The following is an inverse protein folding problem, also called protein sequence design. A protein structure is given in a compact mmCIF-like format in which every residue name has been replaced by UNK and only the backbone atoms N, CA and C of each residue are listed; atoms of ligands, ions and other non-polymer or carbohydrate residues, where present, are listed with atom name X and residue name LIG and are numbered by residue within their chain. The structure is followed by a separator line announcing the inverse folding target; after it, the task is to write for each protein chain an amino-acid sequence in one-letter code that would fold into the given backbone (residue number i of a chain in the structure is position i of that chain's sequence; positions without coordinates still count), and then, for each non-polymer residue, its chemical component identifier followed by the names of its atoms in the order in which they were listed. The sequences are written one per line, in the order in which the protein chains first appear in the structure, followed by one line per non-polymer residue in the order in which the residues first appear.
data_IF_039137620286
#
_entry.id   IF_039137620286
#
_cell.length_a   1.000
_cell.length_b   1.000
_cell.length_c   1.000
_cell.angle_alpha   90.00
_cell.angle_beta   90.00
_cell.angle_gamma   90.00
#
_symmetry.space_group_name_H-M   'P 1'
#
loop_
_entity.id
_entity.type
_entity.pdbx_description
1 polymer ?
#
# COMPACT_ATOMS: atom_id res chain seq x y z
N UNK A 1 -16.47 9.34 -11.71
CA UNK A 1 -14.91 9.69 -11.31
C UNK A 1 -14.50 10.68 -12.69
N UNK A 2 -13.51 11.30 -11.62
CA UNK A 2 -12.68 12.19 -12.76
C UNK A 2 -11.29 11.16 -13.60
N UNK A 3 -11.13 10.97 -14.83
CA UNK A 3 -10.68 10.05 -15.11
C UNK A 3 -9.39 9.81 -14.71
N UNK A 4 -8.34 10.98 -14.58
CA UNK A 4 -6.77 11.64 -14.12
C UNK A 4 -7.17 10.38 -13.12
N UNK A 5 -7.82 11.06 -11.82
CA UNK A 5 -7.89 10.13 -10.70
C UNK A 5 -7.73 8.43 -10.88
N UNK A 6 -9.09 8.67 -11.71
CA UNK A 6 -9.12 6.62 -11.96
C UNK A 6 -8.02 6.01 -12.10
N UNK A 7 -7.35 6.51 -13.35
CA UNK A 7 -5.92 6.17 -13.82
C UNK A 7 -5.03 6.14 -12.96
N UNK A 8 -4.31 6.98 -11.64
CA UNK A 8 -3.78 6.79 -10.77
C UNK A 8 -4.00 6.01 -9.74
N UNK A 9 -5.92 5.87 -9.34
CA UNK A 9 -5.83 4.95 -8.56
C UNK A 9 -5.96 3.48 -9.39
N UNK A 10 -5.87 3.05 -10.65
CA UNK A 10 -5.76 1.65 -10.81
C UNK A 10 -4.36 1.53 -11.21
N UNK A 11 -3.49 2.57 -11.44
CA UNK A 11 -1.80 1.84 -11.40
C UNK A 11 -1.57 1.79 -10.32
N UNK A 12 -2.01 2.13 -9.03
CA UNK A 12 -1.24 2.26 -7.78
C UNK A 12 -1.46 1.12 -6.97
N UNK A 13 -3.43 0.31 -7.39
CA UNK A 13 -3.61 -0.69 -6.96
C UNK A 13 -2.82 -1.99 -8.28
N UNK A 14 -2.65 -1.63 -9.00
CA UNK A 14 -2.06 -2.69 -10.04
C UNK A 14 -0.28 -2.98 -9.24
N UNK A 15 -0.09 -1.69 -8.91
CA UNK A 15 1.95 -2.11 -8.43
C UNK A 15 1.68 -2.54 -7.19
N UNK A 16 0.22 -2.39 -6.07
CA UNK A 16 0.24 -2.74 -4.96
C UNK A 16 -0.14 -4.50 -4.88
N UNK A 17 -0.83 -5.00 -6.09
CA UNK A 17 -1.27 -6.30 -6.45
C UNK A 17 0.47 -6.78 -6.20
N UNK A 18 1.14 -6.03 -7.60
CA UNK A 18 2.47 -7.12 -7.83
C UNK A 18 3.19 -6.79 -6.54
N UNK A 19 3.37 -5.64 -5.72
CA UNK A 19 4.54 -6.31 -4.58
C UNK A 19 3.46 -6.90 -3.71
N UNK A 20 2.51 -7.29 -3.11
CA UNK A 20 1.16 -8.44 -2.48
C UNK A 20 1.77 -9.88 -3.14
N UNK A 21 2.17 -9.87 -3.73
CA UNK A 21 2.86 -11.18 -4.78
C UNK A 21 4.04 -11.50 -4.45
N UNK A 22 5.07 -11.02 -4.49
CA UNK A 22 6.50 -10.91 -4.13
C UNK A 22 6.54 -10.95 -1.94
N UNK A 23 5.40 -10.43 -1.38
CA UNK A 23 5.34 -10.78 -0.25
C UNK A 23 4.37 -12.15 0.18
N UNK A 24 3.85 -12.38 -0.68
CA UNK A 24 3.55 -14.04 -0.88
C UNK A 24 4.56 -14.99 -0.88
N UNK A 25 5.82 -14.79 -1.87
CA UNK A 25 6.65 -15.53 -2.11
C UNK A 25 7.83 -15.03 -1.06
N UNK A 26 7.49 -14.78 -0.45
CA UNK A 26 8.48 -13.89 0.82
C UNK A 26 7.95 -15.06 1.61
N UNK A 27 7.07 -15.37 2.04
CA UNK A 27 6.04 -16.39 2.84
C UNK A 27 6.41 -17.71 2.39
N UNK A 28 6.52 -18.02 1.35
CA UNK A 28 6.84 -19.65 0.62
C UNK A 28 7.91 -19.42 0.98
N UNK A 29 9.26 -18.61 1.06
CA UNK A 29 10.47 -18.96 0.97
C UNK A 29 10.78 -18.99 2.61
N UNK A 30 10.10 -19.04 3.21
CA UNK A 30 10.26 -18.82 5.08
C UNK A 30 11.28 -17.43 5.10
N UNK A 31 10.95 -16.59 4.66
CA UNK A 31 12.14 -15.50 5.21
C UNK A 31 11.58 -14.54 6.26
N UNK A 32 12.76 -13.91 6.57
CA UNK A 32 12.38 -13.26 7.79
C UNK A 32 11.07 -12.39 8.22
N UNK A 33 10.23 -13.00 9.12
CA UNK A 33 9.14 -12.24 9.68
C UNK A 33 9.11 -10.60 9.61
N UNK A 34 9.92 -10.22 10.06
CA UNK A 34 10.37 -8.62 10.14
C UNK A 34 10.59 -7.78 8.84
N UNK A 35 11.07 -8.78 7.62
CA UNK A 35 11.27 -8.20 6.51
C UNK A 35 10.09 -8.04 5.93
N UNK A 36 9.05 -9.53 5.95
CA UNK A 36 7.77 -9.30 5.49
C UNK A 36 6.88 -8.75 5.99
N UNK A 37 7.13 -8.05 7.71
CA UNK A 37 6.25 -7.57 8.25
C UNK A 37 6.41 -5.80 7.41
N UNK A 38 7.81 -5.29 7.38
CA UNK A 38 7.86 -4.46 6.86
C UNK A 38 7.70 -4.19 5.42
N UNK A 39 7.63 -5.14 4.46
CA UNK A 39 7.13 -5.27 3.09
C UNK A 39 5.67 -5.00 2.68
N UNK A 40 4.64 -5.70 3.87
CA UNK A 40 3.16 -5.77 4.32
C UNK A 40 3.23 -4.15 4.63
N UNK A 41 3.55 -3.32 5.76
CA UNK A 41 3.40 -1.90 5.82
C UNK A 41 3.62 -1.37 4.56
N UNK A 42 4.52 -1.49 3.84
CA UNK A 42 4.73 -0.44 2.53
C UNK A 42 3.77 -0.39 1.46
N UNK A 43 2.70 -2.20 1.94
CA UNK A 43 1.56 -1.94 0.57
C UNK A 43 0.84 -1.47 1.36
N UNK A 44 0.62 -1.32 2.72
CA UNK A 44 -0.73 -0.52 3.54
C UNK A 44 -0.57 0.84 3.19
N UNK A 45 0.60 1.43 2.88
CA UNK A 45 0.64 3.11 2.59
C UNK A 45 0.56 3.03 1.22
N UNK A 46 0.56 2.23 0.13
CA UNK A 46 0.13 2.37 -0.88
C UNK A 46 -1.28 2.43 -1.06
N UNK A 47 -2.01 1.18 -0.28
CA UNK A 47 -3.12 1.64 -0.13
C UNK A 47 -4.04 2.54 0.44
N UNK A 48 -3.40 3.27 1.10
CA UNK A 48 -3.83 4.17 2.01
C UNK A 48 -3.84 5.57 0.98
N UNK A 49 -3.08 5.85 0.35
CA UNK A 49 -2.74 6.63 -0.94
C UNK A 49 -3.63 6.33 -1.79
N UNK A 50 -3.88 5.17 -2.43
CA UNK A 50 -5.64 5.18 -3.26
C UNK A 50 -6.60 5.50 -2.58
N UNK A 51 -7.05 4.81 -1.10
CA UNK A 51 -7.99 5.64 -0.46
C UNK A 51 -7.63 7.29 -0.20
N UNK A 52 -6.71 7.86 -0.80
CA UNK A 52 -6.56 9.58 -0.74
C UNK A 52 -7.12 9.90 -1.81
N UNK A 53 -7.04 8.80 -2.97
CA UNK A 53 -7.11 9.50 -4.52
C UNK A 53 -8.91 9.19 -4.49
N UNK A 54 -9.29 8.31 -3.85
CA UNK A 54 -10.62 7.49 -3.74
C UNK A 54 -11.53 9.15 -3.48
N UNK A 55 -11.32 9.43 -1.86
CA UNK A 55 -11.67 10.15 -1.08
C UNK A 55 -11.64 11.77 -2.08
N UNK A 56 -10.66 12.10 -2.41
CA UNK A 56 -10.24 13.55 -3.41
C UNK A 56 -11.37 13.81 -4.60
N UNK A 57 -11.50 12.11 -4.96
CA UNK A 57 -12.56 12.02 -6.39
C UNK A 57 -13.44 12.38 -5.78
N UNK A 58 -14.19 12.04 -4.67
CA UNK A 58 -15.34 11.73 -4.22
C UNK A 58 -16.26 13.05 -3.56
N UNK A 59 -15.09 13.95 -3.20
CA UNK A 59 -15.00 15.19 -2.91
C UNK A 59 -15.78 16.49 -3.62
N UNK A 60 -14.81 16.13 -5.00
CA UNK A 60 -14.83 16.95 -6.25
C UNK A 60 -15.81 16.54 -6.75
N UNK A 61 -16.73 15.67 -7.03
CA UNK A 61 -17.17 14.80 -7.40
C UNK A 61 -19.08 14.74 -7.22
N UNK A 62 -18.85 13.64 -5.87
CA UNK A 62 -20.62 12.84 -5.34
C UNK A 62 -20.76 14.11 -4.65
N UNK A 63 -19.67 14.67 -3.30
CA UNK A 63 -20.30 15.66 -2.49
C UNK A 63 -20.54 16.90 -3.26
N UNK A 64 -19.59 17.49 -4.47
CA UNK A 64 -19.51 18.66 -4.79
C UNK A 64 -21.61 19.01 -5.93
N UNK A 65 -21.56 17.62 -6.48
CA UNK A 65 -22.78 17.52 -6.76
C UNK A 65 -23.95 17.66 -5.80
N UNK A 66 -24.28 16.30 -4.93
CA UNK A 66 -24.76 16.34 -3.73
C UNK A 66 -24.84 18.22 -3.14
N UNK A 67 -24.15 18.98 -3.00
CA UNK A 67 -24.28 20.19 -2.41
C UNK A 67 -25.12 21.50 -3.64
N UNK A 68 -24.82 21.13 -4.32
CA UNK A 68 -26.09 21.94 -5.77
C UNK A 68 -27.14 21.26 -5.44
N UNK A 69 -27.09 20.17 -5.40
CA UNK A 69 -28.58 19.69 -5.26
C UNK A 69 -30.14 19.21 -4.27
N UNK A 70 -28.71 20.40 -2.84
CA UNK A 70 -29.46 20.29 -1.70
C UNK A 70 -29.62 19.11 -0.43
N UNK A 71 -28.70 18.27 -1.11
CA UNK A 71 -28.16 17.01 -0.35
C UNK A 71 -27.06 16.99 0.47
N UNK A 72 -26.84 17.84 0.43
CA UNK A 72 -25.13 18.14 1.37
C UNK A 72 -25.34 17.30 2.60
N UNK A 73 -25.73 17.44 3.79
CA UNK A 73 -26.11 16.75 4.95
C UNK A 73 -25.85 15.05 4.72
N UNK A 74 -27.11 14.38 4.12
CA UNK A 74 -26.97 13.08 4.15
C UNK A 74 -25.55 12.42 3.47
N UNK A 75 -25.09 13.59 2.36
CA UNK A 75 -23.78 12.46 1.87
C UNK A 75 -22.60 12.65 2.50
N UNK A 76 -22.69 13.90 3.61
CA UNK A 76 -21.09 14.17 4.39
C UNK A 76 -21.60 12.61 5.27
N UNK A 77 -22.79 12.53 6.06
CA UNK A 77 -23.18 11.67 6.86
C UNK A 77 -22.23 10.19 6.47
N UNK A 78 -22.95 10.03 5.03
CA UNK A 78 -22.52 8.69 4.43
C UNK A 78 -20.66 9.08 4.20
N UNK A 79 -20.28 10.01 3.65
CA UNK A 79 -18.51 10.35 3.96
C UNK A 79 -18.30 10.19 5.37
N UNK A 80 -18.51 9.95 6.38
CA UNK A 80 -18.01 10.31 7.57
C UNK A 80 -18.24 8.87 7.93
N UNK A 81 -19.61 7.76 7.90
CA UNK A 81 -19.19 6.49 7.74
C UNK A 81 -17.94 5.83 7.01
N UNK A 82 -17.99 6.25 6.00
CA UNK A 82 -16.62 5.36 5.06
C UNK A 82 -15.35 5.98 5.84
N UNK A 83 -15.00 7.27 6.19
CA UNK A 83 -13.87 7.81 7.14
C UNK A 83 -13.25 7.19 8.00
N UNK A 84 -14.41 6.31 8.70
CA UNK A 84 -14.23 4.83 9.92
C UNK A 84 -12.93 4.01 9.63
N UNK A 85 -13.01 3.57 7.95
CA UNK A 85 -12.12 2.85 7.63
C UNK A 85 -10.85 3.26 7.07
N UNK A 86 -10.75 4.61 7.06
CA UNK A 86 -9.25 4.89 6.85
C UNK A 86 -8.44 4.95 7.84
N UNK A 87 -7.58 4.73 8.50
CA UNK A 87 -6.54 4.84 9.33
C UNK A 87 -5.63 6.30 8.66
N UNK A 88 -6.15 6.81 9.65
CA UNK A 88 -5.09 8.01 10.46
C UNK A 88 -3.84 8.19 10.79
N UNK A 89 -3.07 7.36 9.83
CA UNK A 89 -1.62 7.02 10.30
C UNK A 89 -1.13 8.12 10.22
N UNK A 90 -1.00 8.91 10.97
CA UNK A 90 0.01 9.98 10.95
C UNK A 90 1.37 9.86 11.08
N UNK A 91 1.91 10.42 9.80
CA UNK A 91 3.37 10.09 9.76
C UNK A 91 3.98 9.01 10.09
N UNK A 92 3.93 8.11 9.26
CA UNK A 92 5.15 6.81 8.97
C UNK A 92 5.40 7.15 7.48
N UNK A 93 6.08 7.95 6.97
CA UNK A 93 7.22 8.09 5.95
C UNK A 93 8.02 6.87 6.52
N UNK A 94 7.72 4.99 6.11
CA UNK A 94 8.69 4.23 6.32
C UNK A 94 9.89 4.65 5.54
N UNK A 95 11.00 5.43 6.24
CA UNK A 95 12.18 6.12 5.63
C UNK A 95 12.70 4.79 4.42
N UNK A 96 12.60 4.41 2.97
CA UNK A 96 13.22 3.55 1.98
C UNK A 96 14.69 3.16 2.77
N UNK A 97 15.70 3.74 3.83
CA UNK A 97 17.06 3.65 3.79
C UNK A 97 17.22 2.56 5.43
N UNK A 98 15.99 2.10 5.65
CA UNK A 98 16.16 0.70 7.11
C UNK A 98 15.62 -0.48 6.42
N UNK A 99 15.44 -0.66 4.75
CA UNK A 99 15.07 -2.09 4.13
C UNK A 99 16.76 -2.87 4.45
N UNK A 100 17.56 -2.85 5.31
CA UNK A 100 18.86 -3.23 6.06
C UNK A 100 19.57 -2.68 7.42
N UNK A 101 18.32 -2.67 8.08
CA UNK A 101 18.58 -2.85 9.51
C UNK A 101 19.46 -4.35 9.84
N UNK A 102 20.47 -4.31 10.38
CA UNK A 102 21.38 -5.54 10.66
C UNK A 102 20.38 -6.28 11.04
N UNK A 103 20.78 -7.55 10.16
CA UNK A 103 20.26 -8.99 10.62
C UNK A 103 20.54 -9.27 11.83
N UNK A 104 19.41 -9.21 12.70
CA UNK A 104 19.35 -9.58 14.15
C UNK A 104 19.25 -11.04 13.64
N UNK A 105 20.40 -11.88 13.97
CA UNK A 105 20.58 -13.30 14.30
C UNK A 105 19.66 -13.41 14.91
N UNK A 106 18.75 -13.77 15.74
CA UNK A 106 17.90 -13.90 16.83
C UNK A 106 17.79 -15.41 16.88
N UNK A 107 18.96 -16.02 17.63
CA UNK A 107 18.80 -17.53 18.48
C UNK A 107 17.99 -18.11 18.48
N UNK A 108 16.62 -17.53 17.98
CA UNK A 108 15.32 -18.25 18.39
C UNK A 108 14.66 -18.50 16.95
N UNK A 109 15.11 -17.60 16.11
CA UNK A 109 14.52 -17.63 14.54
C UNK A 109 15.06 -18.59 14.05
N UNK A 110 13.86 -19.82 13.50
CA UNK A 110 13.64 -20.54 12.61
C UNK A 110 14.11 -20.38 10.98
N UNK A 111 13.47 -18.91 11.14
CA UNK A 111 13.20 -18.40 9.24
C UNK A 111 14.18 -17.73 8.89
N UNK A 112 16.00 -18.43 9.02
CA UNK A 112 17.24 -17.13 8.64
C UNK A 112 17.58 -18.36 6.97
N UNK A 113 16.69 -19.34 7.02
CA UNK A 113 17.54 -20.34 6.23
C UNK A 113 17.58 -20.14 4.78
N UNK A 114 19.12 -19.65 4.81
CA UNK A 114 18.91 -19.17 3.34
C UNK A 114 18.63 -17.92 2.91
N UNK A 115 18.38 -17.20 4.14
CA UNK A 115 18.08 -15.75 3.44
C UNK A 115 19.86 -14.71 3.66
N UNK A 116 19.55 -14.44 2.11
CA UNK A 116 20.67 -13.52 1.58
C UNK A 116 20.35 -11.86 1.25
N UNK A 117 20.90 -10.79 1.86
CA UNK A 117 20.55 -9.75 1.50
C UNK A 117 20.07 -9.88 -0.30
N UNK A 118 21.15 -10.09 -1.01
CA UNK A 118 20.43 -10.61 -2.95
C UNK A 118 19.37 -11.23 -3.06
N UNK A 119 18.62 -12.24 -2.25
CA UNK A 119 17.35 -13.04 -2.16
C UNK A 119 16.42 -12.29 -1.49
N UNK A 120 16.48 -11.20 -0.89
CA UNK A 120 15.62 -10.60 -0.26
C UNK A 120 15.31 -9.04 -1.35
N UNK A 121 16.39 -8.61 -1.83
CA UNK A 121 16.26 -7.58 -2.73
C UNK A 121 16.01 -8.17 -4.12
N UNK A 122 15.80 -9.05 -4.46
CA UNK A 122 16.04 -10.09 -5.62
C UNK A 122 14.26 -10.00 -5.44
N UNK A 123 13.58 -10.59 -5.09
CA UNK A 123 12.45 -11.18 -4.92
C UNK A 123 11.51 -9.78 -4.38
N UNK A 124 12.15 -8.54 -3.65
CA UNK A 124 11.48 -7.13 -3.87
C UNK A 124 11.68 -6.54 -5.01
N UNK A 125 12.79 -6.66 -5.88
CA UNK A 125 12.53 -6.15 -7.43
C UNK A 125 11.63 -6.64 -8.46
N UNK A 126 11.84 -7.96 -8.22
CA UNK A 126 10.58 -8.92 -8.90
C UNK A 126 8.76 -8.28 -8.88
N UNK A 127 8.58 -7.83 -7.72
CA UNK A 127 7.39 -7.30 -7.43
C UNK A 127 7.11 -5.96 -7.89
N UNK A 128 8.26 -5.22 -7.76
CA UNK A 128 8.26 -3.79 -8.44
C UNK A 128 8.20 -3.62 -9.92
N UNK A 129 8.94 -4.86 -10.54
CA UNK A 129 9.12 -4.79 -12.37
C UNK A 129 7.71 -4.87 -12.84
N UNK A 130 6.52 -5.65 -11.95
CA UNK A 130 5.56 -6.01 -12.40
C UNK A 130 4.37 -4.95 -12.21
N UNK A 131 4.69 -3.89 -11.45
CA UNK A 131 4.16 -2.45 -11.73
C UNK A 131 4.47 -1.86 -12.29
N UNK A 132 5.59 -1.42 -13.07
CA UNK A 132 5.55 -0.53 -13.59
C UNK A 132 5.16 -0.54 -15.16
N UNK A 133 4.38 0.89 -15.98
CA UNK A 133 3.79 0.56 -17.13
C UNK A 133 5.30 0.43 -18.25
N UNK A 134 4.99 -0.12 -19.03
CA UNK A 134 6.03 -0.47 -20.36
C UNK A 134 5.50 1.55 -21.21
N UNK A 135 6.35 2.29 -20.85
CA UNK A 135 6.63 3.28 -21.60
C UNK A 135 4.95 4.04 -21.96
#
# INVERSE_FOLDING_TARGET
MDADLKTDAALRLKVAAGHLESIRRMVDHDLYCVNIMKQVSAVQASLEQVQRILLRNHLLTCVADAMREGMGTPIVDELIGALKYMPFTAGQALEPDNALAPLIEHPLCHCHKGETPDTVQTLIKEGESNGHPSD
#
